data_IF_214687898689
#
_entry.id   IF_214687898689
#
_cell.length_a   1.000
_cell.length_b   1.000
_cell.length_c   1.000
_cell.angle_alpha   90.00
_cell.angle_beta   90.00
_cell.angle_gamma   90.00
#
_symmetry.space_group_name_H-M   'P 1'
#
loop_
_entity.id
_entity.type
_entity.pdbx_description
1 polymer ?
#
# COMPACT_ATOMS: atom_id res chain seq x y z
N UNK A 1 19.15 -9.27 29.70
CA UNK A 1 17.71 -9.34 28.71
C UNK A 1 18.21 -8.04 27.95
N UNK A 2 18.93 -7.89 26.70
CA UNK A 2 18.64 -7.21 25.72
C UNK A 2 17.43 -6.13 25.34
N UNK A 3 17.31 -5.24 26.25
CA UNK A 3 15.57 -4.48 25.58
C UNK A 3 16.14 -3.91 24.27
N UNK A 4 15.57 -4.83 23.34
CA UNK A 4 15.52 -4.37 21.79
C UNK A 4 14.51 -3.31 21.83
N UNK A 5 15.17 -2.04 20.66
CA UNK A 5 14.12 -0.87 20.19
C UNK A 5 12.95 -1.14 19.85
N UNK A 6 12.10 -1.05 20.32
CA UNK A 6 11.03 -1.17 19.02
C UNK A 6 10.61 -0.12 18.48
N UNK A 7 10.41 -0.78 16.92
CA UNK A 7 10.14 0.75 16.02
C UNK A 7 8.47 0.37 15.29
N UNK A 8 7.86 1.29 15.69
CA UNK A 8 6.64 1.59 15.30
C UNK A 8 6.20 1.82 13.64
N UNK A 9 5.05 1.65 13.60
CA UNK A 9 4.72 2.45 12.12
C UNK A 9 4.48 3.77 12.28
N UNK A 10 4.41 4.00 12.92
CA UNK A 10 4.31 5.94 13.19
C UNK A 10 6.44 6.36 12.80
N UNK A 11 7.23 5.78 13.92
CA UNK A 11 8.19 5.56 13.94
C UNK A 11 8.81 5.36 12.15
N UNK A 12 8.43 4.74 11.53
CA UNK A 12 8.41 4.17 9.76
C UNK A 12 7.91 5.59 8.84
N UNK A 13 6.66 5.58 9.20
CA UNK A 13 6.16 6.87 8.50
C UNK A 13 7.11 7.89 8.43
N UNK A 14 7.35 8.25 9.43
CA UNK A 14 8.37 9.84 9.83
C UNK A 14 9.69 9.58 9.28
N UNK A 15 10.39 8.38 9.17
CA UNK A 15 11.53 8.21 8.65
C UNK A 15 11.30 8.14 7.12
N UNK A 16 10.10 7.97 6.46
CA UNK A 16 9.67 7.88 5.09
C UNK A 16 9.42 9.37 4.65
N UNK A 17 8.93 9.84 5.20
CA UNK A 17 8.33 11.52 5.06
C UNK A 17 9.87 12.35 4.89
N UNK A 18 10.87 12.47 5.88
CA UNK A 18 12.15 12.98 6.34
C UNK A 18 12.93 12.75 6.13
N UNK A 19 13.11 11.34 5.62
CA UNK A 19 14.80 11.24 5.84
C UNK A 19 14.83 10.69 4.06
N UNK A 20 14.07 9.74 3.64
CA UNK A 20 13.63 9.69 2.29
C UNK A 20 13.47 10.53 1.36
N UNK A 21 12.32 11.45 1.93
CA UNK A 21 11.63 12.18 1.33
C UNK A 21 10.33 12.15 0.55
N UNK A 22 9.48 11.48 1.05
CA UNK A 22 8.70 10.76 0.22
C UNK A 22 7.27 11.37 0.44
N UNK A 23 6.60 12.06 -0.17
CA UNK A 23 5.60 12.91 0.43
C UNK A 23 4.49 11.99 0.28
N UNK A 24 4.45 11.07 1.51
CA UNK A 24 3.22 10.30 2.22
C UNK A 24 1.62 10.72 1.33
N UNK A 25 1.26 11.78 1.73
CA UNK A 25 0.17 12.89 1.44
C UNK A 25 -0.72 12.90 0.02
N UNK A 26 0.64 13.23 -0.70
CA UNK A 26 0.65 12.97 -2.44
C UNK A 26 0.59 11.82 -2.56
N UNK A 27 1.04 10.30 -1.85
CA UNK A 27 0.83 9.12 -2.71
C UNK A 27 -0.52 8.74 -2.59
N UNK A 28 -1.19 8.74 -1.36
CA UNK A 28 -2.21 8.68 -0.38
C UNK A 28 -3.53 9.18 -1.67
N UNK A 29 -2.98 10.60 -2.00
CA UNK A 29 -3.96 11.14 -3.32
C UNK A 29 -4.05 10.72 -4.35
N UNK A 30 -2.77 10.73 -5.03
CA UNK A 30 -2.46 9.37 -6.15
C UNK A 30 -3.23 8.05 -6.29
N UNK A 31 -3.28 7.64 -5.04
CA UNK A 31 -3.72 6.13 -4.51
C UNK A 31 -5.15 6.48 -4.72
N UNK A 32 -5.75 7.55 -4.55
CA UNK A 32 -7.29 7.38 -4.71
C UNK A 32 -7.83 8.07 -5.11
N UNK A 33 -6.99 9.10 -6.29
CA UNK A 33 -7.56 9.35 -7.35
C UNK A 33 -7.44 8.30 -8.26
N UNK A 34 -6.40 7.32 -8.14
CA UNK A 34 -6.30 6.48 -8.98
C UNK A 34 -7.42 4.86 -9.36
N UNK A 35 -8.34 5.04 -7.54
CA UNK A 35 -9.21 4.02 -7.45
C UNK A 35 -10.40 5.07 -7.63
N UNK A 36 -10.83 6.09 -7.86
CA UNK A 36 -11.69 6.81 -8.01
C UNK A 36 -11.84 6.64 -9.72
N UNK A 37 -11.19 7.22 -10.15
CA UNK A 37 -11.21 6.97 -11.82
C UNK A 37 -11.51 5.20 -12.42
N UNK A 38 -11.09 4.65 -11.30
CA UNK A 38 -11.40 3.12 -11.70
C UNK A 38 -12.80 2.90 -11.33
N UNK A 39 -13.58 3.12 -10.43
CA UNK A 39 -14.68 2.70 -9.26
C UNK A 39 -15.82 3.71 -10.07
N UNK A 40 -15.34 4.97 -11.04
CA UNK A 40 -16.45 5.93 -11.78
C UNK A 40 -16.83 4.81 -12.76
N UNK A 41 -16.24 3.68 -13.29
CA UNK A 41 -16.19 2.86 -14.46
C UNK A 41 -17.43 1.85 -13.83
N UNK A 42 -17.79 1.61 -12.94
CA UNK A 42 -18.20 0.61 -11.91
C UNK A 42 -19.42 0.61 -11.31
N UNK A 43 -20.52 -0.67 -11.25
CA UNK A 43 -21.77 -0.33 -10.25
C UNK A 43 -21.05 -0.94 -8.86
N UNK A 44 -21.14 0.19 -8.28
CA UNK A 44 -20.14 -0.16 -6.77
C UNK A 44 -21.38 -1.25 -5.89
N UNK A 45 -22.88 -1.11 -6.32
CA UNK A 45 -23.52 -1.87 -5.75
C UNK A 45 -23.61 -3.20 -5.69
N UNK A 46 -23.11 -3.83 -7.02
CA UNK A 46 -22.90 -5.05 -7.10
C UNK A 46 -21.77 -5.78 -6.83
N UNK A 47 -20.73 -4.99 -6.18
CA UNK A 47 -19.45 -5.86 -5.71
C UNK A 47 -19.31 -6.61 -4.86
N UNK A 48 -18.83 -7.38 -4.80
CA UNK A 48 -18.38 -8.29 -3.62
C UNK A 48 -17.81 -7.67 -2.60
N UNK A 49 -17.98 -8.26 -0.95
CA UNK A 49 -17.44 -7.51 -0.15
C UNK A 49 -15.67 -7.80 0.20
N UNK A 50 -15.24 -8.65 -1.01
CA UNK A 50 -13.58 -8.85 -1.24
C UNK A 50 -13.48 -8.59 -2.82
N UNK A 51 -12.69 -7.56 -3.50
CA UNK A 51 -12.99 -7.04 -4.92
C UNK A 51 -11.40 -6.55 -5.03
N UNK A 52 -11.23 -6.49 -6.10
CA UNK A 52 -9.53 -5.97 -6.68
C UNK A 52 -9.54 -5.29 -8.08
N UNK A 53 -9.31 -3.86 -7.63
CA UNK A 53 -8.65 -2.92 -8.64
C UNK A 53 -7.46 -2.73 -9.21
N UNK A 54 -7.68 -3.12 -10.41
CA UNK A 54 -6.37 -3.29 -11.66
C UNK A 54 -6.00 -2.00 -12.22
N UNK A 55 -4.95 -1.03 -11.86
CA UNK A 55 -4.88 -0.41 -12.10
C UNK A 55 -3.56 -0.52 -13.56
N UNK A 56 -2.56 0.40 -14.10
CA UNK A 56 -1.59 0.02 -14.86
C UNK A 56 -0.38 -0.31 -14.35
N UNK A 57 -0.29 0.55 -12.92
CA UNK A 57 1.28 0.02 -12.04
C UNK A 57 0.78 -0.76 -10.95
N UNK A 58 -0.74 -1.20 -10.60
CA UNK A 58 -0.76 -1.75 -9.25
C UNK A 58 -2.25 -2.65 -9.61
N UNK A 59 -2.21 -3.29 -8.56
CA UNK A 59 -3.61 -4.48 -8.41
C UNK A 59 -4.21 -3.99 -6.92
N UNK A 60 -4.78 -3.24 -6.27
CA UNK A 60 -5.36 -3.09 -5.05
C UNK A 60 -6.61 -4.34 -4.78
N UNK A 61 -6.15 -4.72 -3.59
CA UNK A 61 -7.18 -5.43 -2.86
C UNK A 61 -8.44 -4.87 -1.52
N UNK A 62 -9.37 -5.02 -1.65
CA UNK A 62 -9.87 -3.31 -1.34
C UNK A 62 -11.79 -5.01 -0.43
N UNK A 63 -11.32 -5.01 1.13
CA UNK A 63 -12.28 -5.75 1.79
C UNK A 63 -12.90 -4.55 2.50
N UNK A 64 -14.24 -4.73 2.36
CA UNK A 64 -15.44 -3.62 3.33
C UNK A 64 -15.14 -2.50 2.92
N UNK A 65 -14.61 -1.95 1.91
CA UNK A 65 -14.22 -0.50 1.93
C UNK A 65 -12.85 -0.01 2.08
N UNK A 66 -11.85 -1.04 2.86
CA UNK A 66 -10.88 -0.74 3.25
C UNK A 66 -9.92 -1.96 1.87
N UNK A 67 -8.78 -0.65 1.60
CA UNK A 67 -7.91 -1.22 0.96
C UNK A 67 -6.74 -2.35 1.46
N UNK A 68 -6.65 -3.71 2.07
CA UNK A 68 -5.77 -4.27 2.47
C UNK A 68 -4.48 -4.89 1.56
N UNK A 69 -4.18 -4.63 0.76
CA UNK A 69 -3.00 -4.94 -0.12
C UNK A 69 -3.19 -4.24 -1.26
N UNK A 70 -2.03 -3.99 -2.02
CA UNK A 70 -1.13 -3.46 -2.83
C UNK A 70 -0.18 -4.45 -3.16
N UNK A 71 -0.32 -5.20 -4.64
CA UNK A 71 0.50 -6.16 -5.61
C UNK A 71 1.06 -5.15 -6.56
N UNK A 72 2.51 -4.56 -6.97
CA UNK A 72 3.07 -4.25 -8.20
C UNK A 72 2.37 -5.15 -9.17
N UNK A 73 2.17 -4.56 -10.38
CA UNK A 73 2.00 -4.77 -11.78
C UNK A 73 3.11 -5.75 -12.04
N UNK A 74 3.28 -6.73 -12.54
CA UNK A 74 4.47 -7.53 -13.24
C UNK A 74 5.81 -7.18 -12.36
N UNK A 75 5.85 -6.86 -11.09
CA UNK A 75 7.05 -7.31 -10.14
C UNK A 75 7.36 -8.87 -9.72
N UNK A 76 7.75 -9.08 -9.50
CA UNK A 76 8.39 -10.50 -8.80
C UNK A 76 8.12 -9.98 -7.28
N UNK A 77 7.46 -10.26 -6.89
CA UNK A 77 7.29 -10.13 -5.14
C UNK A 77 8.61 -9.64 -4.34
N UNK A 78 8.71 -8.59 -3.88
CA UNK A 78 9.38 -8.06 -2.71
C UNK A 78 9.78 -8.95 -1.62
N UNK A 79 10.21 -9.83 -1.95
CA UNK A 79 11.03 -10.72 -0.44
C UNK A 79 11.60 -10.20 0.34
N UNK A 80 11.38 -10.46 1.77
CA UNK A 80 12.30 -9.46 2.77
C UNK A 80 13.60 -9.40 2.41
N UNK A 81 14.56 -9.01 2.88
CA UNK A 81 15.87 -8.62 2.58
C UNK A 81 16.41 -9.83 3.93
N UNK A 82 16.63 -11.10 3.24
CA UNK A 82 16.92 -11.97 4.83
C UNK A 82 18.34 -10.88 5.39
N UNK A 83 18.12 -10.63 6.25
CA UNK A 83 19.42 -10.62 7.23
C UNK A 83 20.90 -10.54 6.67
N UNK A 84 21.38 -9.60 6.43
CA UNK A 84 23.13 -9.67 6.42
C UNK A 84 23.50 -9.83 7.71
N UNK A 85 23.52 -10.97 8.43
CA UNK A 85 24.41 -11.47 9.49
C UNK A 85 25.84 -12.39 9.02
N UNK A 86 26.50 -11.53 9.10
CA UNK A 86 27.96 -11.60 9.47
C UNK A 86 28.82 -13.00 9.26
#
# INVERSE_FOLDING_TARGET
MTHGILITDHAVMRYVERVIGIDLDAVRAKIANEIARTQARADLSQLPDRYAIRTADATYVIRRNVMTTVLRRGGTTFFPIEGGGS
#
